data_IF_699613688580
#
_entry.id   IF_699613688580
#
_cell.length_a   1.000
_cell.length_b   1.000
_cell.length_c   1.000
_cell.angle_alpha   90.00
_cell.angle_beta   90.00
_cell.angle_gamma   90.00
#
_symmetry.space_group_name_H-M   'P 1'
#
loop_
_entity.id
_entity.type
_entity.pdbx_description
1 polymer ?
#
# COMPACT_ATOMS: atom_id res chain seq x y z
N UNK A 1 -4.97 -21.05 6.18
CA UNK A 1 -5.35 -20.71 5.12
C UNK A 1 -4.29 -19.42 4.45
N UNK A 2 -4.09 -19.26 3.25
CA UNK A 2 -3.59 -18.11 2.75
C UNK A 2 -4.33 -17.49 1.88
N UNK A 3 -3.65 -15.84 2.45
CA UNK A 3 -4.62 -14.99 1.35
C UNK A 3 -3.51 -14.09 0.83
N UNK A 4 -3.75 -13.84 -0.62
CA UNK A 4 -2.84 -12.63 -1.13
C UNK A 4 -4.09 -11.82 -1.60
N UNK A 5 -3.22 -10.90 -0.82
CA UNK A 5 -4.38 -8.98 -0.45
C UNK A 5 -3.10 -8.36 -1.52
N UNK A 6 -4.19 -7.79 -2.76
CA UNK A 6 -3.71 -6.64 -3.48
C UNK A 6 -4.26 -5.31 -3.39
N UNK A 7 -3.74 -4.33 -3.39
CA UNK A 7 -3.81 -3.05 -3.10
C UNK A 7 -3.32 -2.48 -5.13
N UNK A 8 -4.41 -2.55 -5.89
CA UNK A 8 -4.26 -2.31 -7.56
C UNK A 8 -3.32 -1.00 -8.06
N UNK A 9 -2.51 -0.35 -8.94
CA UNK A 9 -2.56 0.64 -9.43
C UNK A 9 -4.04 1.55 -9.30
N UNK A 10 -3.96 2.43 -9.42
CA UNK A 10 -5.04 3.74 -9.69
C UNK A 10 -4.62 4.46 -10.47
N UNK A 11 -5.01 4.77 -11.69
CA UNK A 11 -4.81 5.54 -13.32
C UNK A 11 -5.68 6.95 -13.01
N UNK A 12 -6.57 7.18 -12.09
CA UNK A 12 -7.57 7.76 -11.89
C UNK A 12 -6.91 9.23 -10.74
N UNK A 13 -6.22 10.61 -11.55
CA UNK A 13 -5.89 11.25 -10.69
C UNK A 13 -6.64 11.54 -9.38
N UNK A 14 -8.10 12.01 -9.60
CA UNK A 14 -8.45 12.05 -8.23
C UNK A 14 -8.57 11.46 -7.25
N UNK A 15 -8.62 10.17 -7.26
CA UNK A 15 -8.24 9.13 -6.77
C UNK A 15 -7.03 8.92 -6.11
N UNK A 16 -5.71 9.19 -7.27
CA UNK A 16 -4.44 9.14 -6.69
C UNK A 16 -4.10 10.22 -6.10
N UNK A 17 -4.41 11.19 -5.66
CA UNK A 17 -4.09 12.67 -5.61
C UNK A 17 -4.27 12.59 -3.72
N UNK A 18 -5.18 11.93 -3.62
CA UNK A 18 -6.05 11.83 -2.26
C UNK A 18 -4.74 11.22 -0.83
N UNK A 19 -4.11 10.47 -1.48
CA UNK A 19 -3.13 10.04 -0.50
C UNK A 19 -2.97 9.48 0.24
N UNK A 20 -4.46 8.47 0.06
CA UNK A 20 -5.59 7.78 1.46
C UNK A 20 -4.84 6.17 0.67
N UNK A 21 -4.65 5.40 1.95
CA UNK A 21 -4.21 3.90 1.94
C UNK A 21 -5.89 3.55 2.18
N UNK A 22 -5.91 2.25 1.39
CA UNK A 22 -7.22 1.25 1.45
C UNK A 22 -7.79 1.51 2.64
N UNK A 23 -7.96 2.10 3.36
CA UNK A 23 -8.08 2.26 5.17
C UNK A 23 -9.39 1.04 5.53
N UNK A 24 -10.70 0.81 4.73
CA UNK A 24 -11.29 -0.04 5.09
C UNK A 24 -10.91 -1.72 4.44
N UNK A 25 -9.98 -1.73 3.19
CA UNK A 25 -9.16 -2.93 3.01
C UNK A 25 -8.29 -3.46 4.10
N UNK A 26 -7.44 -2.33 4.80
CA UNK A 26 -6.44 -2.62 5.69
C UNK A 26 -7.13 -3.51 7.12
N UNK A 27 -8.57 -2.67 7.35
CA UNK A 27 -9.52 -3.21 8.73
C UNK A 27 -9.37 -4.72 8.50
N UNK A 28 -9.89 -4.50 7.22
CA UNK A 28 -10.64 -6.70 7.16
C UNK A 28 -9.03 -7.16 6.66
N UNK A 29 -8.57 -6.85 6.50
CA UNK A 29 -6.85 -7.37 6.32
C UNK A 29 -6.88 -8.02 7.81
N UNK A 30 -6.46 -6.84 9.15
CA UNK A 30 -6.29 -6.64 10.48
C UNK A 30 -7.45 -7.56 11.27
N UNK A 31 -8.68 -7.80 10.87
CA UNK A 31 -9.49 -8.51 11.09
C UNK A 31 -9.37 -9.98 11.11
N UNK A 32 -8.86 -10.20 9.76
CA UNK A 32 -8.60 -12.05 8.91
C UNK A 32 -7.04 -11.96 9.73
N UNK A 33 -6.09 -11.52 10.17
CA UNK A 33 -4.77 -11.98 10.51
C UNK A 33 -5.00 -11.89 12.19
N UNK A 34 -5.90 -11.33 12.89
CA UNK A 34 -5.91 -11.75 14.28
C UNK A 34 -6.82 -12.84 14.55
N UNK A 35 -7.46 -13.31 13.30
CA UNK A 35 -7.77 -14.81 13.45
C UNK A 35 -7.27 -15.90 13.15
N UNK A 36 -5.80 -15.46 12.92
CA UNK A 36 -4.79 -16.64 12.47
C UNK A 36 -4.81 -16.79 10.86
N UNK A 37 -5.34 -16.34 10.22
CA UNK A 37 -5.32 -16.20 8.63
C UNK A 37 -4.16 -15.62 8.51
N UNK A 38 -3.17 -16.15 7.17
CA UNK A 38 -2.07 -15.72 7.15
C UNK A 38 -2.15 -14.94 5.54
N UNK A 39 -1.56 -13.69 5.79
CA UNK A 39 -1.93 -12.85 4.28
C UNK A 39 -0.59 -12.21 3.80
N UNK A 40 -0.55 -12.47 2.75
CA UNK A 40 0.25 -11.82 1.91
C UNK A 40 -0.54 -10.42 1.48
N UNK A 41 0.53 -9.24 1.70
CA UNK A 41 -0.16 -8.04 1.30
C UNK A 41 0.88 -7.43 0.43
N UNK A 42 0.41 -7.15 -0.76
CA UNK A 42 0.85 -5.98 -1.65
C UNK A 42 0.13 -5.34 -2.28
N UNK A 43 0.99 -4.13 -2.18
CA UNK A 43 0.51 -2.16 -2.25
C UNK A 43 1.16 -2.22 -3.35
N UNK A 44 0.20 -1.87 -5.13
CA UNK A 44 0.77 -1.73 -5.88
C UNK A 44 1.15 0.12 -6.07
N UNK A 45 0.36 0.65 -4.94
CA UNK A 45 0.62 2.13 -5.05
C UNK A 45 1.87 2.70 -4.27
N UNK A 46 2.39 1.69 -3.76
CA UNK A 46 4.02 1.80 -2.62
C UNK A 46 4.66 2.15 -3.15
N UNK A 47 5.45 3.43 -3.21
CA UNK A 47 6.56 3.91 -3.98
C UNK A 47 7.77 3.23 -3.01
N UNK A 48 8.79 2.86 -3.51
CA UNK A 48 9.92 1.82 -2.98
C UNK A 48 11.11 3.33 -3.62
N UNK A 49 11.05 4.15 -2.34
CA UNK A 49 11.76 5.30 -2.56
C UNK A 49 13.00 4.85 -1.18
N UNK A 50 14.24 4.69 -2.17
CA UNK A 50 15.53 4.33 -1.09
C UNK A 50 15.21 5.94 0.01
N UNK A 51 14.85 5.53 1.33
CA UNK A 51 14.89 6.31 2.81
C UNK A 51 16.02 5.77 3.63
N UNK A 52 16.91 6.59 4.33
CA UNK A 52 17.71 6.57 5.18
C UNK A 52 16.86 5.83 6.70
N UNK A 53 17.65 5.79 7.88
CA UNK A 53 17.37 5.89 8.83
C UNK A 53 16.75 6.83 9.42
N UNK A 54 16.61 8.06 9.00
CA UNK A 54 16.03 9.06 9.40
C UNK A 54 14.58 9.02 8.60
N UNK A 55 14.37 8.82 7.88
CA UNK A 55 13.00 8.60 7.26
C UNK A 55 13.41 9.69 5.80
N UNK A 56 14.36 10.05 5.86
CA UNK A 56 14.51 10.97 4.51
C UNK A 56 14.68 10.44 3.29
N UNK A 57 14.81 10.86 1.87
CA UNK A 57 15.06 9.98 0.95
C UNK A 57 14.87 11.05 -0.54
N UNK A 58 14.91 10.64 -1.79
CA UNK A 58 15.14 11.57 -2.44
C UNK A 58 13.42 11.38 -3.08
N UNK A 59 12.60 12.44 -3.30
CA UNK A 59 11.47 12.38 -3.60
C UNK A 59 11.52 11.81 -5.22
N UNK A 60 10.10 11.20 -4.81
CA UNK A 60 9.50 10.34 -6.09
C UNK A 60 10.00 11.47 -6.98
N UNK A 61 10.08 10.67 -8.55
CA UNK A 61 9.93 11.67 -9.47
C UNK A 61 10.05 10.94 -10.68
N UNK A 62 8.39 11.11 -11.44
CA UNK A 62 8.27 10.52 -12.86
C UNK A 62 8.54 11.93 -13.85
N UNK A 63 9.18 11.50 -15.10
CA UNK A 63 9.23 12.72 -16.09
C UNK A 63 7.92 11.81 -16.86
N UNK A 64 6.52 12.97 -16.85
CA UNK A 64 5.46 13.00 -17.64
C UNK A 64 5.87 13.39 -19.26
#
# INVERSE_FOLDING_TARGET
MQILAINPWIYDFAAYDFWLKPYGFLVILTYLKNKGVEINYLDCLEKKTTVDNFGRGKYYSEIV
#
